data_IF_281369675837
#
_entry.id   IF_281369675837
#
_cell.length_a   1.000
_cell.length_b   1.000
_cell.length_c   1.000
_cell.angle_alpha   90.00
_cell.angle_beta   90.00
_cell.angle_gamma   90.00
#
_symmetry.space_group_name_H-M   'P 1'
#
loop_
_entity.id
_entity.type
_entity.pdbx_description
1 polymer ?
#
# COMPACT_ATOMS: atom_id res chain seq x y z
N UNK A 1 2.76 3.70 20.88
CA UNK A 1 3.36 5.00 20.39
C UNK A 1 3.69 4.98 19.02
N UNK A 2 2.22 5.88 18.14
CA UNK A 2 2.78 5.82 16.20
C UNK A 2 3.53 6.93 16.32
N UNK A 3 4.83 7.11 16.12
CA UNK A 3 5.63 7.88 16.08
C UNK A 3 4.97 8.42 14.47
N UNK A 4 5.33 9.94 14.42
CA UNK A 4 4.20 10.51 13.72
C UNK A 4 4.57 10.10 11.93
N UNK A 5 3.46 9.31 11.58
CA UNK A 5 3.86 9.02 10.21
C UNK A 5 3.29 9.94 9.10
N UNK A 6 4.56 9.75 8.29
CA UNK A 6 5.15 10.53 7.05
C UNK A 6 3.69 11.04 6.25
N UNK A 7 2.77 10.59 6.20
CA UNK A 7 1.44 11.13 5.81
C UNK A 7 0.89 12.27 6.34
N UNK A 8 1.28 12.21 7.71
CA UNK A 8 0.74 13.36 9.07
C UNK A 8 1.52 14.37 8.82
N UNK A 9 3.01 14.45 8.05
CA UNK A 9 3.41 14.84 8.23
C UNK A 9 3.58 16.11 6.83
N UNK A 10 3.38 15.45 5.82
CA UNK A 10 3.12 15.71 4.23
C UNK A 10 1.76 16.48 4.28
N UNK A 11 0.77 16.13 4.88
CA UNK A 11 -0.74 16.64 5.30
C UNK A 11 -0.70 18.21 5.93
N UNK A 12 0.55 18.36 6.93
CA UNK A 12 0.56 19.39 7.40
C UNK A 12 1.21 20.54 6.97
N UNK A 13 2.24 19.68 6.22
CA UNK A 13 2.97 20.77 4.92
C UNK A 13 2.15 21.05 3.78
N UNK A 14 0.91 20.59 3.17
CA UNK A 14 0.49 20.80 2.05
C UNK A 14 -0.74 21.98 2.64
N UNK A 15 -1.33 21.92 3.70
CA UNK A 15 -2.15 22.93 4.55
C UNK A 15 -1.64 24.11 4.39
N UNK A 16 0.37 23.99 4.46
CA UNK A 16 0.93 25.56 4.84
C UNK A 16 1.00 26.04 3.16
N UNK A 17 0.48 25.84 2.24
CA UNK A 17 0.72 26.23 0.62
C UNK A 17 1.16 27.90 0.63
N UNK A 18 -0.40 27.71 1.14
CA UNK A 18 -0.22 29.60 1.00
C UNK A 18 0.13 30.65 1.97
N UNK A 19 0.17 30.09 3.22
CA UNK A 19 1.98 30.72 3.79
C UNK A 19 2.66 30.85 3.65
N UNK A 20 3.32 29.36 3.14
CA UNK A 20 4.66 29.07 2.49
C UNK A 20 4.86 30.45 1.54
N UNK A 21 3.63 30.32 0.68
CA UNK A 21 3.67 31.14 -1.04
C UNK A 21 3.98 32.66 -0.50
N UNK A 22 2.96 33.36 0.61
CA UNK A 22 2.79 34.34 1.51
C UNK A 22 3.93 34.94 2.25
N UNK A 23 4.94 33.97 2.22
CA UNK A 23 6.06 34.29 3.58
C UNK A 23 6.91 34.60 2.20
N UNK A 24 7.02 33.76 1.66
CA UNK A 24 8.28 33.89 0.00
C UNK A 24 7.85 35.21 -0.47
N UNK A 25 6.68 35.88 -0.84
CA UNK A 25 6.39 37.14 -1.96
C UNK A 25 6.78 37.62 -0.45
N UNK A 26 6.82 37.82 0.73
CA UNK A 26 6.94 39.27 1.82
C UNK A 26 8.23 39.34 1.67
N UNK A 27 9.48 38.22 1.97
CA UNK A 27 10.68 38.14 1.93
C UNK A 27 11.61 38.36 0.27
N UNK A 28 10.30 38.74 -0.45
CA UNK A 28 10.90 39.17 -1.83
C UNK A 28 11.52 37.59 -2.65
N UNK A 29 11.35 36.55 -2.55
CA UNK A 29 12.45 35.23 -2.76
C UNK A 29 11.29 34.85 -3.64
N UNK A 30 12.60 34.65 -5.16
CA UNK A 30 11.74 33.70 -6.28
C UNK A 30 11.70 32.33 -6.03
N UNK A 31 11.75 31.85 -4.82
CA UNK A 31 11.86 30.38 -4.95
C UNK A 31 10.51 29.94 -4.66
N UNK A 32 9.76 29.15 -5.67
CA UNK A 32 8.13 28.51 -5.22
C UNK A 32 7.89 27.28 -5.72
N UNK A 33 6.96 26.47 -5.11
CA UNK A 33 6.68 25.08 -5.67
C UNK A 33 5.64 25.54 -6.79
N UNK A 34 6.06 25.05 -7.76
CA UNK A 34 5.06 25.17 -9.05
C UNK A 34 3.75 24.17 -8.55
N UNK A 35 2.52 24.78 -9.64
CA UNK A 35 1.50 23.70 -9.15
C UNK A 35 1.41 22.47 -9.59
N UNK A 36 2.59 21.64 -10.23
CA UNK A 36 2.69 20.53 -11.11
C UNK A 36 3.41 19.95 -9.62
N UNK A 37 3.94 20.77 -8.64
CA UNK A 37 4.70 20.11 -7.87
C UNK A 37 4.08 19.82 -6.57
N UNK A 38 3.30 20.78 -6.42
CA UNK A 38 2.21 20.73 -5.49
C UNK A 38 1.15 19.60 -5.99
N UNK A 39 1.04 19.09 -6.80
CA UNK A 39 -0.11 18.56 -7.63
C UNK A 39 0.82 16.92 -6.91
N UNK A 40 1.83 16.67 -6.66
CA UNK A 40 2.70 15.71 -7.06
C UNK A 40 2.52 15.53 -5.53
N UNK A 41 2.38 16.32 -4.42
CA UNK A 41 2.57 16.55 -2.96
C UNK A 41 1.04 15.29 -2.44
N UNK A 42 0.18 16.31 -3.55
CA UNK A 42 -1.23 16.14 -3.03
C UNK A 42 -1.60 13.95 -3.38
N UNK A 43 -1.24 13.74 -5.32
CA UNK A 43 -0.97 12.70 -5.19
C UNK A 43 -0.23 11.68 -4.12
N UNK A 44 0.68 11.95 -3.47
CA UNK A 44 1.34 11.19 -2.75
C UNK A 44 0.52 11.64 -1.36
N UNK A 45 -0.10 12.39 -0.99
CA UNK A 45 -1.41 12.06 0.46
C UNK A 45 -2.14 11.09 -0.24
N UNK A 46 -3.05 11.45 -1.06
CA UNK A 46 -3.24 10.26 -1.80
C UNK A 46 -3.54 8.85 -1.94
N UNK A 47 -2.49 8.45 -2.48
CA UNK A 47 -1.89 7.33 -2.52
C UNK A 47 -1.57 6.61 -1.02
N UNK A 48 -1.46 7.46 0.15
CA UNK A 48 -1.07 6.91 1.23
C UNK A 48 -2.07 6.84 2.00
N UNK A 49 -3.08 7.63 1.58
CA UNK A 49 -4.39 7.52 2.31
C UNK A 49 -5.02 6.22 2.63
N UNK A 50 -5.05 5.40 1.75
CA UNK A 50 -5.47 3.67 1.51
C UNK A 50 -4.71 3.12 2.71
N UNK A 51 -3.36 3.34 3.11
CA UNK A 51 -2.35 2.51 3.86
C UNK A 51 -2.71 2.70 5.10
N UNK A 52 -2.79 4.34 5.51
CA UNK A 52 -3.36 4.78 6.81
C UNK A 52 -4.71 3.72 7.52
N UNK A 53 -5.46 3.83 6.50
CA UNK A 53 -6.96 2.85 6.78
C UNK A 53 -6.78 1.63 7.14
N UNK A 54 -5.65 0.85 6.54
CA UNK A 54 -5.57 0.07 6.26
C UNK A 54 -4.05 -0.47 7.48
N UNK A 55 -3.65 0.46 8.41
CA UNK A 55 -2.83 0.16 9.20
C UNK A 55 -3.79 -0.19 10.55
N UNK A 56 -4.88 1.10 10.33
CA UNK A 56 -5.99 1.31 11.54
C UNK A 56 -6.80 -0.12 11.63
N UNK A 57 -7.34 -0.90 9.92
CA UNK A 57 -8.00 -1.71 10.33
C UNK A 57 -6.90 -3.06 11.06
N UNK A 58 -5.72 -3.27 10.52
CA UNK A 58 -4.96 -4.39 11.01
C UNK A 58 -4.42 -4.08 12.46
N UNK A 59 -4.08 -3.05 12.81
CA UNK A 59 -4.17 -3.03 14.16
C UNK A 59 -5.09 -3.25 15.29
N UNK A 60 -6.49 -3.35 14.92
CA UNK A 60 -6.93 -3.63 15.52
C UNK A 60 -7.15 -5.01 16.68
N UNK A 61 -7.75 -4.85 17.88
CA UNK A 61 -7.72 -6.77 18.78
C UNK A 61 -8.34 -7.27 17.72
N UNK A 62 -9.78 -6.98 16.93
CA UNK A 62 -10.07 -8.33 16.01
C UNK A 62 -9.72 -8.11 14.52
N UNK A 63 -8.69 -7.76 14.50
CA UNK A 63 -8.64 -7.75 13.52
C UNK A 63 -8.48 -9.75 12.92
N UNK A 64 -8.46 -10.63 11.81
CA UNK A 64 -8.68 -11.84 11.81
C UNK A 64 -7.76 -11.37 10.08
N UNK A 65 -7.38 -13.28 9.95
CA UNK A 65 -6.38 -13.09 8.20
C UNK A 65 -7.49 -12.63 7.38
N UNK A 66 -8.89 -13.00 7.12
CA UNK A 66 -9.91 -12.22 6.31
C UNK A 66 -9.63 -11.05 6.13
N UNK A 67 -9.98 -10.34 7.56
CA UNK A 67 -9.51 -8.75 7.70
C UNK A 67 -8.45 -8.42 7.41
N UNK A 68 -7.55 -9.02 6.80
CA UNK A 68 -6.33 -8.96 6.57
C UNK A 68 -6.07 -8.92 5.05
N UNK A 69 -6.71 -9.74 4.14
CA UNK A 69 -6.98 -10.30 2.96
C UNK A 69 -7.78 -9.15 2.33
N UNK A 70 -9.02 -8.78 3.03
CA UNK A 70 -9.75 -7.76 2.38
C UNK A 70 -9.35 -6.57 2.63
N UNK A 71 -8.51 -5.88 3.74
CA UNK A 71 -7.52 -4.74 3.72
C UNK A 71 -6.20 -4.31 2.52
N UNK A 72 -5.77 -5.94 2.20
CA UNK A 72 -4.70 -5.51 1.02
C UNK A 72 -5.38 -5.58 0.09
N UNK A 73 -6.49 -6.42 -0.32
CA UNK A 73 -7.44 -5.98 -1.62
C UNK A 73 -8.07 -4.30 -1.68
N UNK A 74 -8.32 -3.77 -0.11
CA UNK A 74 -8.24 -2.30 -0.45
C UNK A 74 -7.96 -1.29 -1.15
N UNK A 75 -6.38 -1.94 -0.59
CA UNK A 75 -5.51 -0.67 -0.74
C UNK A 75 -5.34 -0.99 -2.44
N UNK A 76 -4.67 -1.87 -2.75
CA UNK A 76 -4.67 -2.09 -4.03
C UNK A 76 -5.91 -1.86 -5.23
N UNK A 77 -7.11 -1.64 -4.92
CA UNK A 77 -8.25 -1.45 -5.58
C UNK A 77 -8.34 -0.19 -5.50
N UNK A 78 -7.86 0.81 -4.66
CA UNK A 78 -7.82 2.05 -4.08
C UNK A 78 -6.48 3.01 -5.04
N UNK A 79 -5.57 2.02 -5.08
CA UNK A 79 -4.35 2.61 -5.72
C UNK A 79 -4.52 2.81 -7.41
N UNK A 80 -4.99 1.71 -7.48
CA UNK A 80 -5.53 1.24 -9.24
C UNK A 80 -6.85 2.39 -9.82
N UNK A 81 -7.53 3.01 -8.66
CA UNK A 81 -8.45 3.88 -9.22
C UNK A 81 -8.06 5.39 -9.13
N UNK A 82 -6.96 5.28 -8.50
CA UNK A 82 -5.98 6.83 -8.60
C UNK A 82 -5.20 7.10 -10.01
N UNK A 83 -5.53 7.87 -10.74
CA UNK A 83 -5.34 8.41 -11.46
C UNK A 83 -4.12 9.30 -11.45
N UNK A 84 -2.95 9.14 -11.26
CA UNK A 84 -1.76 9.21 -10.36
C UNK A 84 -0.36 8.97 -11.02
N UNK A 85 0.75 9.11 -10.63
CA UNK A 85 2.03 8.69 -11.48
C UNK A 85 2.41 7.40 -10.28
N UNK A 86 2.31 7.46 -9.11
CA UNK A 86 2.15 6.55 -8.54
C UNK A 86 1.15 5.24 -8.23
N UNK A 87 0.37 5.34 -9.43
CA UNK A 87 -0.25 4.20 -9.42
C UNK A 87 0.10 3.21 -10.40
N UNK A 88 1.04 3.09 -10.76
CA UNK A 88 1.51 1.81 -11.52
C UNK A 88 2.64 1.00 -10.27
N UNK A 89 3.61 1.77 -9.72
CA UNK A 89 4.75 1.33 -9.32
C UNK A 89 3.97 1.05 -7.70
N UNK A 90 3.09 1.52 -7.20
CA UNK A 90 2.69 1.30 -5.66
C UNK A 90 1.87 0.06 -5.74
N UNK A 91 0.98 -0.43 -6.58
CA UNK A 91 0.55 -1.45 -6.45
C UNK A 91 1.04 -2.79 -6.58
N UNK A 92 2.07 -2.88 -7.62
CA UNK A 92 2.71 -3.62 -8.45
C UNK A 92 3.81 -4.27 -7.46
N UNK A 93 4.16 -3.29 -6.66
CA UNK A 93 5.49 -3.29 -5.35
C UNK A 93 4.79 -3.84 -3.96
N UNK A 94 3.80 -3.59 -4.17
CA UNK A 94 2.94 -4.45 -2.91
C UNK A 94 2.11 -5.67 -3.53
N UNK A 95 1.82 -5.56 -4.74
CA UNK A 95 1.85 -7.16 -5.04
C UNK A 95 2.86 -8.01 -4.59
N UNK A 96 4.11 -7.56 -5.26
CA UNK A 96 5.23 -8.19 -5.65
C UNK A 96 5.99 -8.92 -3.80
N UNK A 97 5.53 -7.69 -2.94
CA UNK A 97 5.83 -7.86 -1.30
C UNK A 97 4.96 -9.17 -0.68
N UNK A 98 3.05 -8.95 -1.38
CA UNK A 98 2.76 -9.97 -0.37
C UNK A 98 3.27 -11.64 -1.35
N UNK A 99 3.47 -11.48 -2.27
CA UNK A 99 3.79 -12.78 -2.68
C UNK A 99 5.14 -13.65 -2.57
N UNK A 100 5.73 -12.62 -1.93
CA UNK A 100 7.29 -12.85 -1.33
C UNK A 100 7.00 -13.13 0.39
N UNK A 101 6.20 -12.60 0.89
CA UNK A 101 5.97 -12.74 2.21
C UNK A 101 4.97 -14.38 2.48
N UNK A 102 3.96 -14.56 1.25
CA UNK A 102 3.34 -15.79 1.42
C UNK A 102 3.84 -16.62 0.96
N UNK A 103 5.39 -16.62 -0.13
CA UNK A 103 6.36 -17.47 -0.54
C UNK A 103 7.46 -17.98 0.69
N UNK A 104 7.69 -17.01 1.83
CA UNK A 104 8.52 -17.27 2.65
C UNK A 104 7.64 -17.66 4.15
N UNK A 105 6.36 -17.65 4.02
CA UNK A 105 5.47 -18.42 5.16
C UNK A 105 5.67 -20.20 4.87
N UNK A 106 5.41 -20.17 3.23
CA UNK A 106 5.44 -21.85 2.71
C UNK A 106 6.85 -22.35 3.45
N UNK A 107 7.75 -21.78 3.59
CA UNK A 107 9.31 -22.75 4.29
C UNK A 107 9.06 -23.13 5.26
N UNK A 108 7.92 -21.97 6.07
CA UNK A 108 7.71 -22.33 8.00
C UNK A 108 6.56 -23.50 7.74
N UNK A 109 5.65 -23.64 7.27
CA UNK A 109 4.35 -24.44 6.72
C UNK A 109 4.99 -25.79 6.45
N UNK A 110 5.87 -25.79 5.34
CA UNK A 110 6.45 -27.26 4.90
C UNK A 110 7.13 -27.88 6.57
N UNK A 111 8.04 -26.66 6.95
CA UNK A 111 8.97 -28.01 8.12
C UNK A 111 7.72 -27.87 9.43
N UNK A 112 6.82 -27.85 9.73
CA UNK A 112 5.46 -28.10 10.38
C UNK A 112 4.17 -29.08 10.08
N UNK A 113 4.03 -28.93 8.79
CA UNK A 113 3.55 -30.50 8.24
C UNK A 113 3.35 -30.86 6.94
N UNK A 114 3.88 -32.19 7.17
CA UNK A 114 3.78 -33.26 6.31
C UNK A 114 3.16 -33.15 5.45
N UNK A 115 2.40 -32.04 4.55
CA UNK A 115 1.16 -32.27 3.88
C UNK A 115 1.35 -31.38 2.55
N UNK A 116 1.77 -31.88 1.40
CA UNK A 116 2.20 -30.67 0.11
C UNK A 116 1.00 -30.06 -0.74
N UNK A 117 0.82 -29.12 -0.02
CA UNK A 117 -0.03 -27.63 -0.33
C UNK A 117 0.84 -27.29 -2.05
N UNK A 118 0.97 -27.47 -3.05
CA UNK A 118 1.34 -26.90 -4.08
C UNK A 118 0.45 -25.52 -4.63
N UNK A 119 0.93 -24.56 -5.09
CA UNK A 119 0.26 -23.61 -5.60
C UNK A 119 0.47 -23.83 -7.10
N UNK A 120 -0.69 -24.05 -7.83
CA UNK A 120 -0.36 -23.96 -9.23
C UNK A 120 -0.21 -22.59 -10.14
N UNK A 121 0.72 -23.06 -10.84
CA UNK A 121 1.38 -21.71 -11.01
C UNK A 121 1.41 -21.45 -12.93
N UNK A 122 -0.54 -21.62 -12.65
CA UNK A 122 -1.27 -21.03 -13.85
C UNK A 122 -1.13 -19.44 -13.82
N UNK A 123 -0.19 -18.78 -14.76
CA UNK A 123 0.21 -17.17 -14.70
C UNK A 123 -0.97 -16.62 -15.76
N UNK A 124 -1.52 -17.20 -16.09
CA UNK A 124 -2.72 -16.63 -17.11
C UNK A 124 -4.14 -16.09 -16.59
N UNK A 125 -3.72 -14.38 -16.22
CA UNK A 125 -4.98 -13.98 -16.38
C UNK A 125 -5.29 -13.07 -15.45
N UNK A 126 -5.73 -14.11 -13.72
CA UNK A 126 -6.08 -13.71 -12.99
C UNK A 126 -4.87 -13.51 -11.86
N UNK A 127 -5.78 -12.64 -10.99
CA UNK A 127 -5.09 -11.89 -9.71
C UNK A 127 -4.88 -12.91 -9.03
N UNK A 128 -3.69 -13.14 -8.94
CA UNK A 128 -3.66 -14.69 -8.33
C UNK A 128 -2.84 -14.31 -7.01
N UNK A 129 -2.39 -13.05 -6.72
CA UNK A 129 -1.99 -12.40 -5.06
C UNK A 129 -2.71 -12.90 -4.30
N UNK A 130 -4.34 -13.24 -3.76
CA UNK A 130 -4.71 -13.55 -3.18
C UNK A 130 -5.72 -15.07 -3.17
N UNK A 131 -4.89 -15.78 -3.89
CA UNK A 131 -5.45 -17.21 -4.24
C UNK A 131 -4.69 -18.03 -3.00
N UNK A 132 -5.80 -19.11 -2.86
CA UNK A 132 -4.93 -20.23 -1.84
C UNK A 132 -4.62 -21.64 -2.14
N UNK A 133 -3.78 -21.57 -1.51
CA UNK A 133 -2.87 -23.06 -2.20
C UNK A 133 -3.96 -24.01 -2.01
N UNK A 134 -4.32 -24.64 -3.24
CA UNK A 134 -5.20 -26.18 -3.20
C UNK A 134 -4.20 -27.68 -2.76
N UNK A 135 -5.08 -28.04 -1.85
CA UNK A 135 -4.58 -29.51 -1.53
C UNK A 135 -4.71 -30.38 -2.32
N UNK A 136 -3.09 -31.28 -2.80
CA UNK A 136 -3.36 -32.37 -3.85
C UNK A 136 -3.85 -32.82 -2.82
N UNK A 137 -4.87 -33.76 -3.17
CA UNK A 137 -5.91 -35.00 -3.24
C UNK A 137 -4.94 -35.84 -4.17
N UNK A 138 -3.96 -36.85 -3.52
CA UNK A 138 -3.53 -37.73 -4.57
C UNK A 138 -4.28 -39.34 -4.68
N UNK A 139 -4.92 -39.55 -5.91
CA UNK A 139 -5.42 -40.54 -6.44
C UNK A 139 -4.76 -42.23 -6.02
#
# INVERSE_FOLDING_TARGET
MIERPLLAMIERFHKLKVFIDKVLIDIGSDTKFSDLEWSKIKDLIDSLQPFKLAVEALCRRDSTLLTAETTLKFILEKLLTQDAVLSAEFPEALRVRIKERRTSNRNINILTESNIYIYDDDTRRADVTFTMPKKKLYD
#
